data_IF_824185956611
#
_entry.id   IF_824185956611
#
_cell.length_a   1.000
_cell.length_b   1.000
_cell.length_c   1.000
_cell.angle_alpha   90.00
_cell.angle_beta   90.00
_cell.angle_gamma   90.00
#
_symmetry.space_group_name_H-M   'P 1'
#
loop_
_entity.id
_entity.type
_entity.pdbx_description
1 polymer ?
#
# COMPACT_ATOMS: atom_id res chain seq x y z
N UNK A 1 7.97 15.31 -4.85
CA UNK A 1 8.40 15.79 -5.90
C UNK A 1 7.42 14.58 -6.65
N UNK A 2 6.72 15.10 -7.63
CA UNK A 2 6.21 13.96 -8.53
C UNK A 2 6.72 13.48 -9.52
N UNK A 3 7.55 12.64 -9.67
CA UNK A 3 7.99 12.06 -11.04
C UNK A 3 7.39 11.35 -11.70
N UNK A 4 7.34 11.81 -13.06
CA UNK A 4 6.01 11.24 -13.99
C UNK A 4 7.07 9.90 -14.58
N UNK A 5 6.50 9.29 -15.02
CA UNK A 5 6.55 7.65 -15.61
C UNK A 5 7.25 7.87 -17.19
N UNK A 6 7.35 9.09 -17.47
CA UNK A 6 8.00 9.29 -18.86
C UNK A 6 9.50 9.88 -18.04
N UNK A 7 9.11 10.83 -17.17
CA UNK A 7 10.98 11.34 -16.82
C UNK A 7 11.24 10.44 -16.32
N UNK A 8 11.06 9.28 -15.60
CA UNK A 8 11.60 8.04 -14.75
C UNK A 8 12.63 7.42 -16.23
N UNK A 9 11.43 7.16 -17.29
CA UNK A 9 11.82 6.33 -18.18
C UNK A 9 12.86 6.50 -19.23
N UNK A 10 12.90 8.46 -19.63
CA UNK A 10 13.75 9.02 -20.32
C UNK A 10 15.12 9.06 -19.10
N UNK A 11 15.02 9.29 -18.11
CA UNK A 11 16.25 9.65 -17.39
C UNK A 11 16.94 8.51 -17.32
N UNK A 12 16.43 7.37 -17.11
CA UNK A 12 17.09 5.70 -17.11
C UNK A 12 17.95 5.35 -18.57
N UNK A 13 17.08 5.80 -19.31
CA UNK A 13 18.01 5.95 -21.02
C UNK A 13 18.88 6.60 -21.26
N UNK A 14 19.11 7.76 -20.65
CA UNK A 14 20.42 8.65 -20.82
C UNK A 14 21.39 7.99 -20.12
N UNK A 15 21.05 7.31 -18.74
CA UNK A 15 22.38 6.82 -17.99
C UNK A 15 23.00 5.03 -18.24
N UNK A 16 22.77 4.66 -19.53
CA UNK A 16 23.09 3.66 -19.96
C UNK A 16 21.93 2.25 -19.42
N UNK A 17 21.16 2.16 -18.41
CA UNK A 17 20.43 0.97 -18.06
C UNK A 17 19.90 1.04 -19.22
N UNK A 18 19.84 -0.65 -19.24
CA UNK A 18 18.67 -1.57 -20.20
C UNK A 18 17.27 -0.97 -20.20
N UNK A 19 16.65 -0.20 -20.66
CA UNK A 19 15.46 -0.20 -20.31
C UNK A 19 14.39 -1.15 -20.15
N UNK A 20 14.61 -2.42 -20.80
CA UNK A 20 14.28 -3.95 -20.42
C UNK A 20 13.95 -4.35 -18.58
N UNK A 21 15.72 -3.77 -18.09
CA UNK A 21 15.19 -3.78 -16.77
C UNK A 21 14.30 -3.08 -15.63
N UNK A 22 13.79 -1.95 -16.69
CA UNK A 22 13.15 -1.30 -16.09
C UNK A 22 11.78 -1.60 -16.37
N UNK A 23 11.32 -2.15 -17.54
CA UNK A 23 9.86 -2.67 -17.93
C UNK A 23 9.70 -4.45 -16.80
N UNK A 24 10.62 -4.63 -16.18
CA UNK A 24 10.58 -5.79 -14.97
C UNK A 24 10.36 -5.20 -13.88
N UNK A 25 10.56 -3.80 -13.28
CA UNK A 25 10.39 -3.23 -12.29
C UNK A 25 8.75 -2.89 -12.11
N UNK A 26 8.18 -3.58 -11.97
CA UNK A 26 6.71 -3.08 -11.20
C UNK A 26 6.61 -2.18 -10.18
N UNK A 27 6.85 -0.62 -10.38
CA UNK A 27 6.68 0.30 -9.00
C UNK A 27 5.30 0.76 -8.96
N UNK A 28 4.58 0.85 -8.03
CA UNK A 28 3.76 1.87 -7.87
C UNK A 28 3.81 3.12 -6.76
N UNK A 29 4.06 4.30 -7.16
CA UNK A 29 4.62 5.36 -6.34
C UNK A 29 3.05 5.99 -6.07
N UNK A 30 2.90 6.65 -4.84
CA UNK A 30 2.10 7.17 -4.12
C UNK A 30 2.14 8.11 -3.44
N UNK A 31 2.74 9.81 -3.53
CA UNK A 31 3.83 10.49 -3.05
C UNK A 31 4.60 10.20 -2.36
N UNK A 32 5.08 9.71 -0.99
CA UNK A 32 6.41 9.02 -0.60
C UNK A 32 6.59 7.39 -0.65
N UNK A 33 4.89 6.81 -0.91
CA UNK A 33 4.92 5.91 -0.49
C UNK A 33 5.07 4.70 -1.94
N UNK A 34 6.11 4.05 -1.53
CA UNK A 34 6.58 2.99 -3.09
C UNK A 34 6.32 1.62 -2.89
N UNK A 35 5.49 1.35 -4.35
CA UNK A 35 5.70 -0.48 -3.95
C UNK A 35 6.27 -1.16 -5.23
N UNK A 36 7.48 -2.17 -4.92
CA UNK A 36 7.99 -2.62 -5.62
C UNK A 36 6.98 -3.77 -5.90
N UNK A 37 6.99 -4.97 -6.77
CA UNK A 37 6.66 -5.72 -7.24
C UNK A 37 7.87 -6.59 -7.75
N UNK A 38 7.77 -7.81 -7.44
CA UNK A 38 8.58 -9.12 -7.88
C UNK A 38 8.05 -10.70 -7.93
N UNK A 39 8.80 -11.16 -8.98
CA UNK A 39 7.90 -12.59 -9.02
C UNK A 39 8.76 -13.97 -7.97
N UNK A 40 10.17 -13.06 -7.90
CA UNK A 40 10.70 -14.23 -6.87
C UNK A 40 11.63 -13.29 -5.98
N UNK A 41 12.42 -13.96 -4.94
CA UNK A 41 13.26 -13.42 -4.42
C UNK A 41 14.42 -12.85 -4.51
N UNK A 42 15.28 -13.50 -6.20
CA UNK A 42 16.24 -12.82 -6.71
C UNK A 42 15.60 -11.55 -6.74
N UNK A 43 14.57 -11.50 -8.29
CA UNK A 43 14.02 -10.37 -8.25
C UNK A 43 14.02 -9.33 -7.84
N UNK A 44 13.27 -9.45 -6.48
CA UNK A 44 12.96 -8.71 -5.52
C UNK A 44 14.51 -7.94 -5.23
N UNK A 45 15.27 -8.84 -4.94
CA UNK A 45 16.95 -7.85 -4.65
C UNK A 45 17.34 -7.27 -5.27
N UNK A 46 17.18 -7.53 -6.61
CA UNK A 46 17.61 -7.11 -7.74
C UNK A 46 16.99 -5.78 -7.95
N UNK A 47 16.03 -5.99 -8.01
CA UNK A 47 14.99 -4.70 -8.32
C UNK A 47 14.75 -3.39 -6.94
N UNK A 48 15.62 -3.73 -5.65
CA UNK A 48 15.76 -3.05 -4.58
C UNK A 48 16.69 -2.63 -4.21
N UNK A 49 17.88 -3.10 -4.59
CA UNK A 49 19.28 -2.69 -4.95
C UNK A 49 19.34 -1.52 -6.34
N UNK A 50 18.14 -1.55 -7.29
CA UNK A 50 17.97 -0.86 -8.52
C UNK A 50 17.32 0.52 -8.00
N UNK A 51 16.60 0.08 -7.11
CA UNK A 51 15.74 1.02 -6.23
C UNK A 51 17.00 2.37 -5.42
N UNK A 52 17.69 1.34 -4.69
CA UNK A 52 18.43 2.02 -4.08
C UNK A 52 19.43 2.76 -4.63
N UNK A 53 20.36 2.29 -5.67
CA UNK A 53 20.97 2.77 -6.33
C UNK A 53 19.94 4.50 -7.45
N UNK A 54 18.66 4.18 -6.89
CA UNK A 54 18.21 5.43 -7.97
C UNK A 54 18.54 6.60 -6.42
N UNK A 55 17.52 6.30 -6.08
CA UNK A 55 17.43 6.97 -4.43
C UNK A 55 18.75 7.00 -4.23
N UNK A 56 19.65 7.07 -3.79
CA UNK A 56 21.06 7.75 -4.15
C UNK A 56 21.62 8.55 -4.64
N UNK A 57 21.08 8.28 -6.32
CA UNK A 57 21.27 9.41 -7.28
C UNK A 57 20.98 10.51 -7.04
N UNK A 58 19.55 10.48 -6.51
CA UNK A 58 18.48 11.40 -6.74
C UNK A 58 18.66 12.25 -4.90
N UNK A 59 19.65 11.62 -4.06
CA UNK A 59 19.72 12.22 -2.38
C UNK A 59 18.46 11.88 -2.07
N UNK A 60 17.48 10.70 -2.48
CA UNK A 60 16.13 10.71 -1.66
C UNK A 60 16.60 9.61 -0.49
N UNK A 61 16.22 9.64 0.73
CA UNK A 61 16.28 8.71 1.45
C UNK A 61 15.35 7.61 2.07
N UNK A 62 15.63 6.65 2.34
CA UNK A 62 14.74 5.20 1.91
C UNK A 62 14.59 4.56 4.28
N UNK A 63 13.60 5.12 4.32
CA UNK A 63 12.99 4.97 5.42
C UNK A 63 13.23 3.29 5.62
N UNK A 64 14.15 2.45 5.84
CA UNK A 64 14.58 1.03 5.92
C UNK A 64 13.25 0.74 7.26
N UNK A 65 13.46 1.34 8.04
CA UNK A 65 12.80 0.81 9.04
C UNK A 65 11.20 0.86 8.89
N UNK A 66 10.35 1.52 7.83
CA UNK A 66 8.92 0.85 7.30
C UNK A 66 9.18 0.51 6.29
N UNK A 67 10.33 0.02 5.43
CA UNK A 67 9.83 -0.53 4.39
C UNK A 67 10.21 -2.12 5.21
N UNK A 68 8.77 -2.91 4.52
CA UNK A 68 8.78 -4.21 4.75
C UNK A 68 9.03 -5.10 2.90
N UNK A 69 8.68 -6.26 3.48
CA UNK A 69 8.60 -7.25 2.43
C UNK A 69 7.29 -8.12 2.65
N UNK A 70 6.25 -8.16 1.77
CA UNK A 70 5.32 -9.57 1.53
C UNK A 70 5.00 -10.24 0.86
N UNK A 71 5.48 -11.02 1.27
CA UNK A 71 5.39 -12.21 0.24
C UNK A 71 4.39 -12.87 0.09
N UNK A 72 3.80 -13.28 -1.27
CA UNK A 72 2.10 -13.91 -1.39
C UNK A 72 2.63 -15.75 -2.20
N UNK A 73 2.00 -16.56 -1.36
CA UNK A 73 2.15 -17.88 -1.36
C UNK A 73 2.86 -18.73 -0.52
N UNK A 74 2.78 -20.36 -0.44
CA UNK A 74 2.71 -21.25 0.90
C UNK A 74 4.26 -21.00 0.79
N UNK A 75 5.42 -20.84 -0.23
CA UNK A 75 6.73 -21.82 -0.67
C UNK A 75 7.75 -20.79 -0.08
N UNK A 76 7.54 -19.59 1.01
CA UNK A 76 8.05 -18.73 1.16
C UNK A 76 9.13 -19.07 2.30
N UNK A 77 10.31 -19.68 2.59
CA UNK A 77 11.08 -19.94 3.69
C UNK A 77 11.38 -18.38 4.57
N UNK A 78 10.05 -18.68 5.39
CA UNK A 78 10.65 -17.87 6.53
C UNK A 78 11.89 -16.82 6.76
N UNK A 79 12.56 -17.82 7.13
CA UNK A 79 13.90 -17.58 7.86
C UNK A 79 14.94 -17.30 6.52
N UNK A 80 14.70 -16.65 5.33
CA UNK A 80 15.67 -15.76 4.60
C UNK A 80 14.92 -13.82 4.76
N UNK A 81 15.95 -13.32 5.23
CA UNK A 81 15.84 -11.68 5.08
C UNK A 81 16.29 -11.18 3.94
N UNK A 82 16.08 -10.40 3.12
CA UNK A 82 16.12 -9.54 1.99
C UNK A 82 16.91 -8.50 3.04
N UNK A 83 18.12 -8.90 2.44
CA UNK A 83 19.11 -6.83 2.46
C UNK A 83 19.27 -6.53 1.83
N UNK A 84 19.14 -5.08 1.89
CA UNK A 84 19.62 -3.86 1.31
C UNK A 84 20.24 -3.24 1.75
N UNK A 85 21.75 -2.99 1.20
CA UNK A 85 23.04 -2.74 1.53
C UNK A 85 23.28 -2.98 2.72
N UNK A 86 23.52 -2.49 4.42
CA UNK A 86 23.42 -2.89 5.44
C UNK A 86 22.20 -3.40 6.02
N UNK A 87 20.72 -3.03 5.72
CA UNK A 87 19.48 -3.30 6.33
C UNK A 87 18.63 -4.63 6.32
N UNK A 88 18.77 -5.24 7.12
CA UNK A 88 18.02 -6.36 6.97
C UNK A 88 16.07 -5.99 7.22
N UNK A 89 15.72 -5.89 5.54
CA UNK A 89 14.03 -6.10 5.91
C UNK A 89 13.29 -7.36 6.29
N UNK A 90 12.30 -6.82 7.23
CA UNK A 90 11.87 -7.70 7.71
C UNK A 90 10.55 -8.57 6.67
N UNK A 91 9.92 -9.57 6.56
CA UNK A 91 8.86 -10.12 6.42
C UNK A 91 8.01 -10.03 7.13
N UNK A 92 6.44 -9.59 6.84
CA UNK A 92 5.56 -9.57 7.34
C UNK A 92 4.21 -10.18 6.72
N UNK A 93 3.61 -10.80 7.29
CA UNK A 93 2.27 -11.68 7.19
C UNK A 93 1.42 -10.82 6.54
N UNK A 94 1.39 -9.64 7.21
CA UNK A 94 0.10 -8.52 6.28
C UNK A 94 0.73 -7.00 6.79
N UNK A 95 0.56 -6.70 5.78
CA UNK A 95 0.54 -5.42 5.60
C UNK A 95 -0.31 -3.90 5.23
N UNK A 96 -0.30 -2.89 5.48
CA UNK A 96 -1.55 -1.91 5.24
C UNK A 96 -0.84 -0.66 4.29
N UNK A 97 -1.18 -1.03 3.44
CA UNK A 97 -0.71 0.71 2.39
C UNK A 97 -1.83 1.24 2.01
N UNK A 98 -2.03 2.43 1.65
CA UNK A 98 -2.85 3.07 1.76
C UNK A 98 -4.25 2.87 2.16
N UNK A 99 -4.65 2.51 3.26
CA UNK A 99 -5.25 2.10 4.31
C UNK A 99 -6.00 0.81 4.00
N UNK A 100 -5.32 0.18 3.43
CA UNK A 100 -5.43 -1.43 2.41
C UNK A 100 -4.75 -2.49 3.13
N UNK A 101 -5.53 -3.54 4.03
CA UNK A 101 -4.72 -4.86 4.28
C UNK A 101 -4.37 -5.65 3.85
N UNK A 102 -3.29 -5.63 3.15
CA UNK A 102 -2.76 -7.18 1.97
C UNK A 102 -2.24 -8.05 3.20
N UNK A 103 -3.15 -9.47 2.75
CA UNK A 103 -2.68 -10.68 3.64
C UNK A 103 -1.84 -11.66 3.10
N UNK A 104 -0.91 -12.22 3.06
CA UNK A 104 0.01 -13.06 2.63
C UNK A 104 -1.10 -13.72 1.71
N UNK A 105 -1.90 -14.74 2.50
CA UNK A 105 -2.90 -15.99 2.23
C UNK A 105 -3.78 -15.44 1.91
N UNK A 106 -3.89 -13.65 0.46
CA UNK A 106 -4.87 -13.36 -0.29
C UNK A 106 -6.44 -13.05 0.18
N UNK A 107 -6.26 -13.12 2.14
CA UNK A 107 -7.69 -12.93 2.30
C UNK A 107 -8.19 -11.24 2.18
N UNK A 108 -9.04 -11.06 2.17
CA UNK A 108 -10.01 -9.92 3.25
C UNK A 108 -10.23 -9.93 4.51
N UNK A 109 -10.23 -10.82 4.83
CA UNK A 109 -10.57 -11.00 5.93
C UNK A 109 -10.26 -9.59 7.26
N UNK A 110 -9.41 -9.51 7.55
CA UNK A 110 -8.24 -8.12 7.91
C UNK A 110 -9.22 -7.36 7.44
N UNK A 111 -9.12 -7.16 6.29
CA UNK A 111 -9.29 -6.08 5.68
C UNK A 111 -10.58 -5.36 5.96
N UNK A 112 -11.65 -6.51 6.29
CA UNK A 112 -13.06 -6.27 6.16
C UNK A 112 -12.82 -5.73 7.84
N UNK A 113 -12.49 -6.50 8.52
CA UNK A 113 -12.77 -6.48 10.47
C UNK A 113 -12.58 -4.72 10.24
N UNK A 114 -10.98 -4.17 9.88
CA UNK A 114 -10.61 -3.00 10.01
C UNK A 114 -11.53 -1.93 9.32
N UNK A 115 -12.51 -1.58 8.26
CA UNK A 115 -13.03 -1.01 7.65
C UNK A 115 -14.11 -0.94 8.64
N UNK A 116 -15.11 -2.20 8.95
CA UNK A 116 -16.45 -2.24 9.73
C UNK A 116 -15.98 -1.44 11.18
N UNK A 117 -14.53 -2.47 11.40
CA UNK A 117 -14.45 -0.83 13.19
C UNK A 117 -14.57 0.57 12.99
N UNK A 118 -13.74 1.09 11.61
CA UNK A 118 -13.32 2.18 11.80
C UNK A 118 -15.03 2.95 11.07
N UNK A 119 -15.76 2.22 10.36
CA UNK A 119 -17.06 2.93 10.30
C UNK A 119 -17.87 2.80 11.53
N UNK A 120 -17.57 1.99 12.36
CA UNK A 120 -18.33 1.68 13.75
C UNK A 120 -17.84 3.15 14.47
N UNK A 121 -16.21 3.68 15.16
CA UNK A 121 -15.99 4.19 15.74
C UNK A 121 -16.49 5.75 14.91
N UNK A 122 -16.71 5.78 13.54
CA UNK A 122 -17.03 6.77 13.09
C UNK A 122 -18.51 7.09 13.39
N UNK A 123 -19.78 6.73 12.80
CA UNK A 123 -21.35 6.23 13.46
C UNK A 123 -21.37 6.37 15.14
N UNK A 124 -20.35 5.74 16.32
CA UNK A 124 -20.44 6.19 17.39
C UNK A 124 -19.96 7.89 18.05
N UNK A 125 -19.22 8.39 16.68
CA UNK A 125 -18.73 10.02 17.06
C UNK A 125 -19.28 10.89 16.41
N UNK A 126 -19.97 10.41 15.48
CA UNK A 126 -21.50 10.61 14.72
C UNK A 126 -23.22 10.98 16.18
N UNK A 127 -23.22 9.72 16.48
CA UNK A 127 -24.02 9.51 16.99
C UNK A 127 -24.10 10.49 18.50
N UNK A 128 -23.07 10.53 19.43
CA UNK A 128 -22.61 11.41 20.11
C UNK A 128 -22.86 12.83 20.00
N UNK A 129 -22.31 13.17 18.42
CA UNK A 129 -22.13 14.72 18.76
C UNK A 129 -23.89 14.58 17.91
N UNK A 130 -24.53 13.92 17.27
CA UNK A 130 -25.96 14.88 16.77
C UNK A 130 -27.04 14.36 17.69
N UNK A 131 -26.65 14.02 19.39
CA UNK A 131 -27.75 13.37 20.20
C UNK A 131 -27.94 14.75 20.58
N UNK A 132 -27.28 15.62 20.83
CA UNK A 132 -27.59 17.31 21.44
C UNK A 132 -27.75 18.15 20.70
N UNK A 133 -27.92 17.94 19.27
CA UNK A 133 -28.46 18.74 18.14
C UNK A 133 -29.66 18.04 17.81
N UNK A 134 -30.73 19.24 17.80
CA UNK A 134 -31.82 18.76 17.08
C UNK A 134 -32.30 18.89 15.74
N UNK A 135 -31.34 17.75 14.91
CA UNK A 135 -31.61 17.72 13.85
C UNK A 135 -32.85 16.81 13.20
N UNK A 136 -33.33 17.75 11.75
CA UNK A 136 -34.13 16.36 10.65
C UNK A 136 -33.62 15.45 10.86
N UNK A 137 -34.12 14.27 10.67
CA UNK A 137 -34.13 13.03 10.21
C UNK A 137 -33.32 12.58 8.94
N UNK A 138 -33.92 13.46 7.81
CA UNK A 138 -33.12 13.76 6.76
C UNK A 138 -31.79 14.74 6.62
N UNK A 139 -31.72 15.54 7.61
CA UNK A 139 -30.07 15.67 8.18
C UNK A 139 -29.13 14.82 8.89
N UNK A 140 -29.67 14.01 9.92
CA UNK A 140 -29.21 12.85 10.06
C UNK A 140 -28.60 12.08 9.06
N UNK A 141 -29.54 11.59 8.64
CA UNK A 141 -29.08 10.62 7.13
C UNK A 141 -27.98 10.94 6.40
N UNK A 142 -28.03 12.39 6.30
CA UNK A 142 -26.83 13.32 5.10
C UNK A 142 -26.41 13.18 5.56
N UNK A 143 -25.75 13.38 6.75
CA UNK A 143 -24.52 12.80 7.59
C UNK A 143 -24.00 11.41 7.48
N UNK A 144 -24.68 10.72 7.66
CA UNK A 144 -24.40 9.32 7.84
C UNK A 144 -24.13 8.83 6.24
N UNK A 145 -24.68 9.23 5.50
CA UNK A 145 -24.39 8.67 4.08
C UNK A 145 -22.55 9.82 4.07
N UNK A 146 -22.63 10.64 4.10
CA UNK A 146 -21.05 11.69 4.26
C UNK A 146 -19.89 11.16 5.12
N UNK A 147 -20.29 10.57 5.86
CA UNK A 147 -19.01 10.60 6.47
C UNK A 147 -19.23 8.98 7.41
N UNK A 148 -20.09 7.97 7.23
CA UNK A 148 -19.70 6.58 7.92
C UNK A 148 -19.59 5.79 6.14
N UNK A 149 -20.74 6.05 5.11
CA UNK A 149 -21.17 5.23 4.03
C UNK A 149 -19.24 5.41 3.33
N UNK A 150 -18.87 6.30 3.14
CA UNK A 150 -17.53 6.33 2.19
C UNK A 150 -16.34 5.29 2.99
N UNK A 151 -16.55 5.36 4.23
CA UNK A 151 -15.42 4.54 5.01
C UNK A 151 -16.07 3.15 4.97
N UNK A 152 -17.08 2.77 4.82
CA UNK A 152 -17.06 1.53 4.16
C UNK A 152 -17.30 0.79 2.98
N UNK A 153 -17.45 2.01 2.17
CA UNK A 153 -17.36 1.34 0.42
C UNK A 153 -15.84 1.81 0.25
N UNK A 154 -14.80 2.40 0.89
CA UNK A 154 -13.32 2.23 0.98
C UNK A 154 -12.98 1.06 0.01
N UNK A 155 -12.36 1.33 -0.84
CA UNK A 155 -11.72 -0.01 -1.86
C UNK A 155 -12.86 -1.30 -1.95
N UNK A 156 -14.08 -1.00 -1.66
CA UNK A 156 -14.53 -2.02 -2.14
C UNK A 156 -14.95 -2.63 -3.64
N UNK A 157 -14.29 -2.26 -4.48
CA UNK A 157 -13.90 -2.30 -5.72
C UNK A 157 -12.85 -3.85 -6.10
N UNK A 158 -12.30 -4.01 -5.01
CA UNK A 158 -10.85 -4.41 -4.58
C UNK A 158 -11.86 -6.22 -3.91
N UNK A 159 -12.35 -5.83 -3.06
CA UNK A 159 -12.69 -7.01 -2.20
C UNK A 159 -14.29 -7.57 -2.24
N UNK A 160 -14.83 -6.82 -2.62
CA UNK A 160 -16.51 -7.18 -3.63
C UNK A 160 -16.15 -8.22 -4.84
N UNK A 161 -15.01 -8.17 -5.37
CA UNK A 161 -15.03 -8.52 -6.50
C UNK A 161 -15.09 -10.38 -6.87
N UNK A 162 -14.10 -10.44 -5.09
CA UNK A 162 -14.09 -12.08 -5.17
C UNK A 162 -16.04 -12.97 -4.38
N UNK A 163 -16.66 -11.97 -4.58
CA UNK A 163 -17.87 -12.96 -4.41
C UNK A 163 -18.85 -12.82 -5.85
N UNK A 164 -17.93 -12.69 -6.84
CA UNK A 164 -18.93 -13.26 -8.51
C UNK A 164 -18.07 -13.67 -9.10
#
# INVERSE_FOLDING_TARGET
MCVTWRELYDKMRINGNDPNVFLKLFVLLYADDTVVFATSEETSIQSLNLFSNYCNHWKLDINYDKTKVLAFGDRINRQRHIRIENHIIEYLNEFKYLGFIFNKNRKFSSMNKDVVNQARKALFSLYTKIRSLDLSIACQLKLFDNLVVPILTYGCVIWLVRYW
#
